data_IF_948816549842
#
_entry.id   IF_948816549842
#
_cell.length_a   1.000
_cell.length_b   1.000
_cell.length_c   1.000
_cell.angle_alpha   90.00
_cell.angle_beta   90.00
_cell.angle_gamma   90.00
#
_symmetry.space_group_name_H-M   'P 1'
#
loop_
_entity.id
_entity.type
_entity.pdbx_description
1 polymer ?
#
# COMPACT_ATOMS: atom_id res chain seq x y z
N UNK A 1 -15.43 9.52 11.27
CA UNK A 1 -14.51 9.07 9.98
C UNK A 1 -14.17 7.40 10.88
N UNK A 2 -12.65 7.92 11.68
CA UNK A 2 -12.14 6.74 12.02
C UNK A 2 -12.62 5.87 12.80
N UNK A 3 -13.85 6.14 13.61
CA UNK A 3 -14.45 4.75 14.10
C UNK A 3 -15.55 4.38 12.87
N UNK A 4 -15.86 4.29 12.09
CA UNK A 4 -16.53 4.42 11.16
C UNK A 4 -15.45 2.76 10.19
N UNK A 5 -14.37 3.16 9.82
CA UNK A 5 -13.79 2.84 9.16
C UNK A 5 -12.98 2.03 9.42
N UNK A 6 -12.94 2.35 11.02
CA UNK A 6 -12.67 0.96 11.95
C UNK A 6 -13.07 -0.31 12.15
N UNK A 7 -14.67 0.08 12.56
CA UNK A 7 -15.56 -0.50 12.31
C UNK A 7 -15.85 -1.52 11.56
N UNK A 8 -15.81 -1.02 10.11
CA UNK A 8 -16.70 -1.64 8.84
C UNK A 8 -14.86 -2.24 8.48
N UNK A 9 -14.17 -2.38 8.88
CA UNK A 9 -12.96 -3.10 8.84
C UNK A 9 -12.58 -4.66 9.37
N UNK A 10 -13.59 -4.37 10.13
CA UNK A 10 -13.56 -5.87 10.98
C UNK A 10 -14.79 -7.16 10.33
N UNK A 11 -14.40 -8.21 9.88
CA UNK A 11 -15.29 -9.43 9.98
C UNK A 11 -16.45 -9.82 10.93
N UNK A 12 -16.21 -9.59 11.95
CA UNK A 12 -17.22 -9.52 13.12
C UNK A 12 -18.43 -8.74 12.73
N UNK A 13 -18.34 -7.20 12.08
CA UNK A 13 -19.67 -6.28 11.91
C UNK A 13 -19.93 -6.92 10.72
N UNK A 14 -19.31 -7.85 10.05
CA UNK A 14 -20.26 -8.64 8.42
C UNK A 14 -19.18 -8.38 7.39
N UNK A 15 -18.07 -7.53 7.47
CA UNK A 15 -16.81 -7.61 6.24
C UNK A 15 -16.95 -9.25 5.66
N UNK A 16 -17.15 -9.32 4.49
CA UNK A 16 -16.53 -10.62 3.92
C UNK A 16 -15.07 -10.23 2.91
N UNK A 17 -14.28 -10.92 2.96
CA UNK A 17 -13.17 -10.52 2.11
C UNK A 17 -13.07 -11.58 1.19
N UNK A 18 -12.23 -11.29 -0.31
CA UNK A 18 -12.06 -12.07 -1.00
C UNK A 18 -10.86 -13.03 -0.84
N UNK A 19 -11.23 -14.32 -1.65
CA UNK A 19 -10.01 -15.18 -1.03
C UNK A 19 -8.82 -14.86 -1.37
N UNK A 20 -8.53 -14.03 -2.39
CA UNK A 20 -7.21 -13.39 -2.71
C UNK A 20 -7.08 -12.67 -1.69
N UNK A 21 -7.50 -12.57 -0.51
CA UNK A 21 -6.29 -11.55 0.27
C UNK A 21 -6.09 -12.28 1.30
N UNK A 22 -4.68 -12.63 1.54
CA UNK A 22 -3.89 -13.32 2.84
C UNK A 22 -5.14 -13.47 3.81
N UNK A 23 -5.08 -14.15 4.85
CA UNK A 23 -5.73 -14.67 6.08
C UNK A 23 -4.74 -13.58 7.43
N UNK A 24 -3.22 -13.56 6.99
CA UNK A 24 -2.74 -12.34 8.03
C UNK A 24 -3.23 -10.89 7.75
N UNK A 25 -3.66 -10.61 6.29
CA UNK A 25 -3.89 -9.06 6.24
C UNK A 25 -5.55 -8.73 6.34
N UNK A 26 -6.27 -9.98 6.85
CA UNK A 26 -7.48 -9.68 6.85
C UNK A 26 -7.34 -9.40 8.83
N UNK A 27 -9.15 -8.10 9.06
CA UNK A 27 -9.25 -7.29 10.09
C UNK A 27 -7.61 -6.33 10.43
N UNK A 28 -7.80 -5.94 9.47
CA UNK A 28 -6.44 -4.43 9.50
C UNK A 28 -7.37 -3.11 8.38
N UNK A 29 -6.59 -2.11 8.62
CA UNK A 29 -7.15 -1.03 7.78
C UNK A 29 -7.18 -1.34 6.52
N UNK A 30 -8.18 -0.66 5.67
CA UNK A 30 -8.66 -1.25 4.75
C UNK A 30 -7.64 -0.16 3.57
N UNK A 31 -6.88 1.10 3.87
CA UNK A 31 -5.72 1.14 2.86
C UNK A 31 -4.53 0.33 3.43
N UNK A 32 -4.30 0.23 4.45
CA UNK A 32 -3.33 -1.06 4.81
C UNK A 32 -3.12 -2.38 3.81
N UNK A 33 -4.00 -2.99 3.76
CA UNK A 33 -4.84 -4.29 3.24
C UNK A 33 -4.16 -3.34 1.38
N UNK A 34 -4.97 -2.75 0.87
CA UNK A 34 -4.42 -2.07 -0.30
C UNK A 34 -3.18 -1.83 -0.40
N UNK A 35 -1.86 -1.15 0.23
CA UNK A 35 -0.93 -1.39 0.10
C UNK A 35 -0.17 -2.72 -0.10
N UNK A 36 -0.75 -3.50 0.79
CA UNK A 36 0.01 -5.01 1.13
C UNK A 36 -0.33 -5.42 -0.24
N UNK A 37 -1.81 -5.35 -0.87
CA UNK A 37 -1.88 -5.77 -1.83
C UNK A 37 -1.03 -5.75 -3.16
N UNK A 38 -0.84 -4.35 -3.37
CA UNK A 38 -0.69 -3.87 -3.99
C UNK A 38 1.55 -4.36 -4.30
N UNK A 39 1.74 -4.26 -2.40
CA UNK A 39 3.44 -4.86 -3.01
C UNK A 39 3.44 -6.68 -2.95
N UNK A 40 2.27 -6.69 -2.71
CA UNK A 40 2.72 -8.91 -3.16
C UNK A 40 2.36 -8.50 -4.53
N UNK A 41 2.17 -8.06 -5.00
CA UNK A 41 1.69 -7.63 -7.07
C UNK A 41 3.03 -7.37 -7.30
N UNK A 42 3.82 -6.38 -6.59
CA UNK A 42 5.28 -5.95 -7.39
C UNK A 42 6.17 -7.12 -6.92
N UNK A 43 5.66 -7.66 -5.55
CA UNK A 43 6.97 -8.93 -4.96
C UNK A 43 6.80 -10.14 -6.20
N UNK A 44 5.77 -10.52 -7.20
CA UNK A 44 5.72 -11.64 -8.25
C UNK A 44 6.73 -11.27 -9.48
N UNK A 45 7.28 -10.01 -9.14
CA UNK A 45 8.70 -9.67 -10.01
C UNK A 45 10.02 -9.86 -9.57
N UNK A 46 9.94 -10.41 -8.36
CA UNK A 46 10.82 -11.14 -7.27
C UNK A 46 11.30 -12.91 -8.01
N UNK A 47 12.22 -13.70 -8.07
CA UNK A 47 12.24 -14.93 -8.70
C UNK A 47 12.90 -15.40 -7.17
N UNK A 48 12.42 -16.85 -6.94
CA UNK A 48 13.29 -17.68 -5.88
C UNK A 48 14.91 -17.36 -6.10
N UNK A 49 15.32 -17.23 -7.22
CA UNK A 49 16.53 -17.36 -7.01
C UNK A 49 17.27 -15.89 -7.08
N UNK A 50 16.69 -15.11 -6.88
CA UNK A 50 16.91 -12.94 -6.40
C UNK A 50 17.07 -13.36 -5.07
N UNK A 51 16.04 -14.08 -4.53
CA UNK A 51 15.99 -14.03 -2.75
C UNK A 51 17.18 -15.05 -1.98
N UNK A 52 18.24 -14.80 -1.33
CA UNK A 52 19.22 -15.73 -0.76
C UNK A 52 18.92 -15.23 0.89
N UNK A 53 19.08 -16.49 1.63
CA UNK A 53 18.82 -16.30 2.97
C UNK A 53 20.81 -16.26 3.58
N UNK A 54 20.90 -15.65 4.80
CA UNK A 54 22.14 -15.31 5.04
C UNK A 54 21.97 -15.58 6.31
N UNK A 55 20.81 -15.26 7.08
CA UNK A 55 20.62 -16.13 9.02
C UNK A 55 19.08 -16.41 9.00
N UNK A 56 18.56 -17.01 9.64
CA UNK A 56 17.68 -16.83 10.14
C UNK A 56 16.06 -16.10 9.89
N UNK A 57 16.53 -14.63 10.25
CA UNK A 57 15.90 -13.55 10.38
C UNK A 57 16.44 -12.52 9.35
N UNK A 58 17.84 -12.87 8.11
CA UNK A 58 17.77 -12.06 7.42
C UNK A 58 18.23 -12.36 5.88
N UNK A 59 17.92 -11.65 5.25
CA UNK A 59 18.00 -12.21 3.35
C UNK A 59 18.30 -11.00 2.77
N UNK A 60 18.70 -11.80 1.93
CA UNK A 60 19.39 -10.32 0.71
C UNK A 60 18.12 -10.82 -0.61
N UNK A 61 17.93 -9.42 -1.23
CA UNK A 61 16.64 -10.11 -2.41
C UNK A 61 17.66 -8.87 -3.37
N UNK A 62 17.72 -9.73 -4.76
CA UNK A 62 17.59 -8.94 -6.05
C UNK A 62 17.10 -7.47 -6.39
N UNK A 63 18.22 -6.39 -6.88
CA UNK A 63 17.35 -5.28 -7.46
C UNK A 63 16.61 -5.57 -8.87
N UNK A 64 15.25 -5.06 -8.84
CA UNK A 64 14.74 -5.78 -10.49
C UNK A 64 14.71 -4.22 -10.95
N UNK A 65 15.47 -3.19 -10.31
CA UNK A 65 15.36 -1.92 -11.43
C UNK A 65 16.77 -1.52 -11.76
N UNK A 66 17.70 -2.06 -10.86
CA UNK A 66 18.82 -1.69 -11.53
C UNK A 66 19.39 -2.85 -12.82
N UNK A 67 19.49 -2.39 -14.06
CA UNK A 67 19.70 -2.79 -15.11
C UNK A 67 20.89 -3.60 -15.17
N UNK A 68 22.47 -3.07 -14.37
CA UNK A 68 23.36 -4.06 -14.31
C UNK A 68 23.06 -5.57 -13.35
N UNK A 69 22.10 -5.57 -12.43
CA UNK A 69 21.84 -6.63 -11.98
C UNK A 69 22.78 -6.85 -10.84
N UNK A 70 23.67 -6.07 -10.30
CA UNK A 70 24.36 -5.88 -8.94
C UNK A 70 23.92 -5.62 -7.56
N UNK A 71 23.31 -4.99 -7.90
CA UNK A 71 22.33 -4.35 -6.57
C UNK A 71 21.66 -5.03 -5.63
N UNK A 72 21.49 -4.91 -4.35
CA UNK A 72 20.56 -5.97 -3.68
C UNK A 72 20.38 -5.36 -2.64
N UNK A 73 19.13 -5.61 -2.24
CA UNK A 73 18.52 -4.70 -0.88
C UNK A 73 18.77 -5.98 0.23
N UNK A 74 19.23 -5.71 1.43
CA UNK A 74 19.03 -6.27 2.92
C UNK A 74 17.52 -5.91 3.31
N UNK A 75 17.12 -7.43 3.90
CA UNK A 75 15.31 -7.67 4.27
C UNK A 75 16.23 -8.31 6.04
N UNK A 76 15.53 -7.62 6.99
CA UNK A 76 15.30 -8.33 8.04
C UNK A 76 14.15 -8.52 8.31
N UNK A 77 13.75 -9.37 9.34
CA UNK A 77 11.70 -9.95 9.43
C UNK A 77 11.90 -9.26 10.63
N UNK A 78 12.62 -9.66 11.77
CA UNK A 78 12.95 -9.25 12.88
C UNK A 78 14.46 -8.68 13.26
N UNK A 79 14.38 -7.37 14.27
CA UNK A 79 16.02 -6.82 14.10
C UNK A 79 16.25 -6.50 15.68
N UNK A 80 17.35 -6.09 16.16
CA UNK A 80 17.57 -6.03 17.52
C UNK A 80 16.35 -4.65 18.20
N UNK A 81 15.78 -4.11 17.10
CA UNK A 81 15.00 -2.92 17.35
C UNK A 81 13.50 -3.33 17.69
N UNK A 82 13.25 -4.29 17.82
CA UNK A 82 12.14 -4.90 17.68
C UNK A 82 10.77 -4.73 16.57
N UNK A 83 11.90 -4.32 15.39
CA UNK A 83 11.03 -3.73 13.74
C UNK A 83 11.53 -4.95 12.79
N UNK A 84 11.09 -4.88 11.68
CA UNK A 84 11.43 -5.39 10.22
C UNK A 84 12.17 -4.18 9.66
N UNK A 85 13.36 -4.53 8.91
CA UNK A 85 14.24 -3.94 8.27
C UNK A 85 14.10 -3.98 6.57
N UNK A 86 14.22 -2.67 5.94
CA UNK A 86 14.59 -2.93 4.29
C UNK A 86 15.29 -1.76 4.27
N UNK A 87 16.37 -2.31 3.59
CA UNK A 87 17.28 -0.40 3.05
C UNK A 87 16.43 0.03 1.85
N UNK A 88 15.64 -0.39 0.73
CA UNK A 88 15.03 -0.16 0.02
C UNK A 88 14.42 1.17 0.52
N UNK A 89 14.09 2.38 -0.40
CA UNK A 89 13.15 3.55 -0.92
C UNK A 89 12.12 3.64 0.08
N UNK A 90 11.49 2.53 -0.47
CA UNK A 90 9.95 2.19 0.26
C UNK A 90 9.81 1.81 2.03
N UNK A 91 10.46 1.07 2.11
CA UNK A 91 10.59 1.06 3.57
C UNK A 91 10.97 1.74 4.31
N UNK A 92 12.12 2.76 4.30
CA UNK A 92 12.87 4.12 4.95
C UNK A 92 11.58 5.33 5.36
N UNK A 93 11.27 4.91 3.92
CA UNK A 93 9.94 6.25 3.75
C UNK A 93 8.31 6.30 4.51
N UNK A 94 8.03 4.81 4.80
CA UNK A 94 7.15 4.63 5.02
C UNK A 94 6.61 3.64 6.02
N UNK A 95 7.97 2.72 6.62
CA UNK A 95 7.81 1.74 7.77
C UNK A 95 6.48 1.38 7.61
N UNK A 96 6.23 0.46 6.16
CA UNK A 96 5.10 -0.53 6.01
C UNK A 96 6.32 -1.71 5.41
N UNK A 97 5.18 -2.87 5.39
CA UNK A 97 6.04 -3.66 4.17
C UNK A 97 6.45 -3.70 2.83
N UNK A 98 7.32 -3.80 2.08
CA UNK A 98 7.49 -3.55 1.06
C UNK A 98 7.73 -4.70 0.25
N UNK A 99 8.14 -4.84 -1.09
CA UNK A 99 8.12 -5.70 -2.30
C UNK A 99 8.93 -6.57 -1.47
N UNK A 100 10.15 -6.22 -1.13
CA UNK A 100 11.31 -7.43 -0.82
C UNK A 100 10.62 -8.03 0.48
N UNK A 101 9.93 -7.59 1.35
CA UNK A 101 9.75 -8.46 2.79
C UNK A 101 8.35 -9.46 2.19
N UNK A 102 7.59 -9.20 1.26
CA UNK A 102 6.63 -10.06 0.71
C UNK A 102 7.74 -11.27 -0.11
N UNK A 103 8.68 -10.83 -0.98
CA UNK A 103 9.30 -12.20 -1.72
C UNK A 103 9.50 -13.04 -0.81
N UNK A 104 10.82 -12.35 -0.02
CA UNK A 104 10.60 -13.19 1.26
C UNK A 104 10.13 -13.82 2.00
N UNK A 105 8.74 -13.26 1.89
CA UNK A 105 7.68 -14.24 2.53
C UNK A 105 7.36 -15.78 1.58
N UNK A 106 7.22 -15.09 0.42
CA UNK A 106 7.16 -16.16 -0.83
C UNK A 106 7.82 -17.15 -1.19
N UNK A 107 9.05 -17.13 -0.93
CA UNK A 107 10.13 -17.85 -1.19
C UNK A 107 11.11 -18.03 -0.31
N UNK A 108 10.94 -18.23 1.01
CA UNK A 108 11.67 -19.24 1.87
C UNK A 108 10.56 -19.41 3.19
N UNK A 109 11.24 -20.70 3.86
CA UNK A 109 9.82 -20.66 5.01
C UNK A 109 9.52 -19.69 6.05
N UNK A 110 10.09 -18.15 5.46
CA UNK A 110 9.73 -17.41 6.73
C UNK A 110 7.79 -16.64 6.24
N UNK A 111 7.54 -16.30 7.33
CA UNK A 111 6.16 -16.24 7.50
C UNK A 111 5.82 -15.05 8.03
N UNK A 112 4.38 -14.59 7.86
CA UNK A 112 4.23 -12.76 8.15
C UNK A 112 4.37 -12.97 9.97
N UNK A 113 3.99 -14.50 10.58
CA UNK A 113 4.23 -14.24 12.44
C UNK A 113 5.97 -14.13 12.41
N UNK A 114 6.87 -14.30 12.24
CA UNK A 114 8.34 -14.00 12.02
C UNK A 114 8.78 -12.44 12.15
N UNK A 115 7.19 -12.02 11.60
CA UNK A 115 7.69 -10.10 11.97
C UNK A 115 7.48 -9.81 13.60
N UNK A 116 7.69 -8.84 14.15
CA UNK A 116 7.61 -8.48 15.27
C UNK A 116 6.42 -8.29 16.01
N UNK A 117 5.63 -9.04 16.92
CA UNK A 117 4.41 -8.69 17.20
C UNK A 117 3.76 -7.16 17.90
N UNK A 118 4.64 -6.60 18.32
CA UNK A 118 4.99 -4.93 18.42
C UNK A 118 4.81 -4.22 17.02
N UNK A 119 5.36 -4.93 16.28
CA UNK A 119 5.31 -3.88 14.68
C UNK A 119 3.83 -4.51 14.50
N UNK A 120 3.39 -5.77 14.26
CA UNK A 120 2.09 -6.70 13.55
C UNK A 120 0.85 -5.77 14.55
N UNK A 121 0.95 -5.48 15.30
CA UNK A 121 -0.11 -4.81 16.50
C UNK A 121 -0.15 -3.77 16.46
N UNK A 122 0.80 -2.93 16.11
CA UNK A 122 1.03 -1.74 15.69
C UNK A 122 -0.46 -0.59 15.46
N UNK A 123 -1.12 -0.18 16.14
CA UNK A 123 -2.84 0.90 15.53
C UNK A 123 -2.45 1.27 14.33
N UNK A 124 -1.48 1.46 13.39
CA UNK A 124 -1.31 1.47 12.08
C UNK A 124 -1.59 0.69 10.95
N UNK A 125 -1.38 -0.75 11.75
CA UNK A 125 -1.45 -1.67 10.78
C UNK A 125 -2.32 -2.99 11.10
N UNK A 126 -3.39 -2.79 12.51
CA UNK A 126 -3.98 -3.24 13.08
C UNK A 126 -5.79 -2.28 13.35
N UNK A 127 -6.70 -3.22 13.71
CA UNK A 127 -7.92 -2.57 14.01
C UNK A 127 -7.60 -1.86 15.69
N UNK A 128 -8.14 -0.93 15.52
CA UNK A 128 -8.87 -0.59 17.72
C UNK A 128 -10.03 -1.90 17.76
N UNK A 129 -9.66 -2.48 18.25
CA UNK A 129 -11.18 -3.32 19.10
C UNK A 129 -11.69 -2.72 19.73
N UNK A 130 -11.53 -1.84 20.72
CA UNK A 130 -12.41 -0.95 21.49
C UNK A 130 -13.30 -0.35 20.88
N UNK A 131 -13.21 -0.09 19.37
CA UNK A 131 -14.43 0.54 18.57
C UNK A 131 -15.13 -0.69 17.87
N UNK A 132 -15.18 -1.83 17.66
CA UNK A 132 -15.37 -2.96 16.92
C UNK A 132 -16.52 -3.01 17.41
N UNK A 133 -17.09 -2.80 18.94
CA UNK A 133 -18.23 -3.14 19.04
C UNK A 133 -19.32 -2.33 19.85
N UNK A 134 -18.56 -1.05 19.24
CA UNK A 134 -19.72 0.05 19.86
C UNK A 134 -20.74 0.31 18.83
N UNK A 135 -22.52 -0.11 19.29
CA UNK A 135 -23.36 0.32 18.81
C UNK A 135 -23.56 1.41 17.98
N UNK A 136 -23.48 1.23 17.35
CA UNK A 136 -24.01 2.89 16.05
C UNK A 136 -25.10 3.06 15.90
N UNK A 137 -25.29 4.16 17.20
CA UNK A 137 -26.53 4.78 17.08
C UNK A 137 -26.14 5.74 16.45
N UNK A 138 -26.76 6.20 15.58
CA UNK A 138 -27.17 7.29 14.68
C UNK A 138 -27.72 7.05 13.75
N UNK A 139 -29.28 7.70 13.60
CA UNK A 139 -30.24 7.45 12.20
C UNK A 139 -29.60 7.72 11.09
N UNK A 140 -29.47 6.85 10.37
CA UNK A 140 -29.47 7.26 9.29
C UNK A 140 -30.63 7.92 8.25
N UNK A 141 -30.80 9.56 8.07
CA UNK A 141 -31.83 10.24 7.25
C UNK A 141 -31.59 10.02 6.36
N UNK A 142 -31.86 8.68 5.36
CA UNK A 142 -31.65 9.08 4.04
C UNK A 142 -33.13 9.69 3.44
N UNK A 143 -32.66 11.27 3.44
CA UNK A 143 -33.33 12.37 2.49
C UNK A 143 -32.96 11.91 1.12
N UNK A 144 -34.13 11.18 0.81
CA UNK A 144 -34.88 10.71 -0.13
C UNK A 144 -35.87 12.27 -0.85
N UNK A 145 -35.12 13.23 -1.15
CA UNK A 145 -36.31 14.24 -1.95
C UNK A 145 -35.95 14.16 -3.59
N UNK A 146 -36.75 13.53 -4.30
CA UNK A 146 -37.08 13.49 -5.44
C UNK A 146 -37.27 14.98 -5.59
N UNK A 147 -36.36 15.33 -6.61
CA UNK A 147 -36.53 16.64 -7.29
C UNK A 147 -37.03 16.10 -8.91
N UNK A 148 -38.17 16.16 -9.22
CA UNK A 148 -39.03 16.14 -10.84
C UNK A 148 -38.75 17.44 -10.94
N UNK A 149 -37.80 17.68 -12.00
CA UNK A 149 -38.26 18.92 -12.68
C UNK A 149 -37.73 18.71 -14.63
N UNK A 150 -38.74 18.44 -15.31
CA UNK A 150 -38.87 18.05 -17.09
C UNK A 150 -38.77 20.10 -17.46
N UNK A 151 -37.86 19.98 -17.98
CA UNK A 151 -38.12 21.02 -19.41
C UNK A 151 -36.33 21.59 -19.48
N UNK A 152 -35.62 21.22 -20.95
CA UNK A 152 -35.55 21.16 -21.74
C UNK A 152 -35.23 22.48 -22.43
N UNK A 153 -34.04 22.63 -22.91
CA UNK A 153 -33.81 23.14 -24.15
C UNK A 153 -32.13 22.25 -24.92
N UNK A 154 -32.68 22.26 -26.19
CA UNK A 154 -31.84 21.37 -27.28
C UNK A 154 -30.68 22.22 -27.55
N UNK A 155 -29.69 21.71 -28.22
CA UNK A 155 -28.86 21.53 -29.24
C UNK A 155 -28.25 23.10 -29.84
N UNK A 156 -26.65 22.90 -29.82
CA UNK A 156 -25.61 22.95 -30.42
C UNK A 156 -25.76 23.97 -31.71
N UNK A 157 -24.44 24.90 -31.38
CA UNK A 157 -24.02 24.65 -33.31
C UNK A 157 -22.52 25.02 -33.09
N UNK A 158 -21.77 24.57 -33.87
CA UNK A 158 -19.88 24.46 -34.17
C UNK A 158 -20.10 25.98 -34.79
N UNK A 159 -18.81 26.42 -34.46
CA UNK A 159 -17.76 26.20 -35.27
C UNK A 159 -16.68 27.17 -34.94
N UNK A 160 -15.39 26.36 -35.64
CA UNK A 160 -13.97 27.10 -36.11
C UNK A 160 -13.51 28.51 -35.51
N UNK A 161 -12.25 28.37 -34.98
CA UNK A 161 -10.87 29.02 -35.93
C UNK A 161 -9.63 29.36 -34.71
N UNK A 162 -8.39 28.42 -35.34
CA UNK A 162 -7.15 28.63 -35.09
C UNK A 162 -6.07 29.76 -34.41
N UNK A 163 -5.13 28.49 -33.91
CA UNK A 163 -4.07 29.16 -33.84
C UNK A 163 -3.08 29.90 -32.62
N UNK A 164 -1.42 29.38 -31.93
CA UNK A 164 -0.98 29.86 -31.50
C UNK A 164 -0.73 30.71 -30.72
N UNK A 165 0.20 30.17 -29.36
CA UNK A 165 1.54 30.16 -29.79
C UNK A 165 1.98 29.26 -28.39
N UNK A 166 3.27 28.56 -28.19
CA UNK A 166 4.15 27.87 -27.63
C UNK A 166 5.18 28.79 -26.77
N UNK A 167 5.13 28.52 -25.34
CA UNK A 167 6.08 29.03 -25.10
C UNK A 167 6.64 28.42 -23.48
N UNK A 168 7.63 27.60 -23.86
CA UNK A 168 8.62 27.20 -22.23
C UNK A 168 8.90 27.28 -21.31
N UNK A 169 8.53 25.21 -20.48
CA UNK A 169 8.98 25.07 -19.39
C UNK A 169 10.06 25.15 -19.11
N UNK A 170 10.94 25.62 -18.00
CA UNK A 170 12.03 25.84 -17.60
C UNK A 170 13.37 25.03 -17.52
N UNK A 171 14.35 24.94 -17.94
CA UNK A 171 15.09 23.80 -18.05
C UNK A 171 16.17 23.77 -16.82
N UNK A 172 16.63 22.27 -16.26
CA UNK A 172 16.57 22.53 -14.85
C UNK A 172 18.81 22.75 -15.00
N UNK A 173 19.20 23.47 -14.60
CA UNK A 173 20.88 23.69 -14.98
C UNK A 173 21.66 22.37 -13.82
N UNK A 174 22.50 21.72 -14.87
CA UNK A 174 23.54 21.14 -14.34
C UNK A 174 24.61 21.76 -13.93
N UNK A 175 24.89 21.24 -12.08
CA UNK A 175 26.13 21.97 -11.88
C UNK A 175 27.00 21.19 -12.10
N UNK A 176 28.49 21.86 -13.32
CA UNK A 176 29.48 21.66 -13.05
C UNK A 176 30.62 21.27 -12.30
N UNK A 177 31.43 20.25 -12.26
CA UNK A 177 32.62 20.02 -11.56
C UNK A 177 33.62 21.14 -11.69
N UNK A 178 34.49 21.22 -11.02
CA UNK A 178 36.09 22.01 -11.24
C UNK A 178 36.32 22.59 -9.73
N UNK A 179 37.87 21.62 -8.93
CA UNK A 179 38.78 21.62 -9.62
C UNK A 179 39.10 20.16 -8.71
#
# INVERSE_FOLDING_TARGET
RYIRDNATASDTVGRSYSSEVPVYLRNRPAAFIKHCLTKLELAESVFERDVECLTDNKYKVKSQTDVKGKSYYTVELHSADDLPKCDCHAWCWTLLPCKHMFAVLKWTEASWDDLPETYRSSPYLSLDNAFINVPISAPIVLNDTMEDDVQNDESTHQSDLELSTATELPLRKKKHQDQ
#
